data_IF_884085428045
#
_entry.id   IF_884085428045
#
_cell.length_a   1.000
_cell.length_b   1.000
_cell.length_c   1.000
_cell.angle_alpha   90.00
_cell.angle_beta   90.00
_cell.angle_gamma   90.00
#
_symmetry.space_group_name_H-M   'P 1'
#
loop_
_entity.id
_entity.type
_entity.pdbx_description
1 polymer ?
#
# COMPACT_ATOMS: atom_id res chain seq x y z
N UNK A 1 -11.96 20.98 9.57
CA UNK A 1 -11.12 20.18 10.68
C UNK A 1 -10.32 20.26 9.27
N UNK A 2 -8.75 20.95 9.16
CA UNK A 2 -8.49 20.48 7.96
C UNK A 2 -7.43 19.26 8.47
N UNK A 3 -7.81 18.49 8.08
CA UNK A 3 -6.90 17.20 8.52
C UNK A 3 -5.77 17.14 8.13
N UNK A 4 -4.54 16.98 8.87
CA UNK A 4 -3.28 17.44 8.34
C UNK A 4 -2.85 16.08 7.21
N UNK A 5 -3.42 16.19 5.94
CA UNK A 5 -3.73 15.32 4.40
C UNK A 5 -1.92 15.06 4.52
N UNK A 6 -1.62 13.55 5.18
CA UNK A 6 -0.08 13.77 4.15
C UNK A 6 -0.87 12.35 3.14
N UNK A 7 -0.13 12.71 2.12
CA UNK A 7 -0.08 12.01 1.04
C UNK A 7 -0.09 10.63 0.30
N UNK A 8 0.21 9.99 1.99
CA UNK A 8 0.86 8.75 1.88
C UNK A 8 -0.35 7.14 1.51
N UNK A 9 -0.16 6.42 1.05
CA UNK A 9 -1.07 5.16 0.31
C UNK A 9 -0.93 4.16 1.25
N UNK A 10 -1.14 3.12 2.04
CA UNK A 10 -1.01 2.12 2.12
C UNK A 10 -0.51 1.08 0.66
N UNK A 11 0.37 -0.15 0.88
CA UNK A 11 1.03 -0.50 -0.42
C UNK A 11 1.42 0.42 -1.16
N UNK A 12 1.72 1.62 -1.32
CA UNK A 12 2.51 2.12 -2.07
C UNK A 12 3.61 2.28 -1.86
N UNK A 13 4.31 2.67 -3.11
CA UNK A 13 5.98 2.92 -2.98
C UNK A 13 6.68 4.11 -2.89
N UNK A 14 7.69 4.67 -2.13
CA UNK A 14 7.85 5.83 -1.95
C UNK A 14 9.13 5.81 -1.71
N UNK A 15 9.77 7.70 -2.69
CA UNK A 15 11.37 7.97 -2.80
C UNK A 15 11.46 8.72 -1.82
N UNK A 16 12.19 8.80 -0.99
CA UNK A 16 12.46 10.30 -0.17
C UNK A 16 13.36 11.39 -0.79
N UNK A 17 13.57 12.96 -0.90
CA UNK A 17 14.30 13.01 -1.50
C UNK A 17 15.49 13.26 -1.17
N UNK A 18 15.96 13.01 0.51
CA UNK A 18 17.04 13.24 0.40
C UNK A 18 17.68 11.96 0.60
N UNK A 19 17.22 10.55 0.02
CA UNK A 19 17.80 9.75 0.35
C UNK A 19 17.13 8.63 -1.47
N UNK A 20 18.06 8.04 -1.63
CA UNK A 20 17.54 6.65 -2.94
C UNK A 20 16.86 5.34 -1.99
N UNK A 21 17.23 5.45 -1.14
CA UNK A 21 16.43 4.10 -0.38
C UNK A 21 14.82 4.12 -0.47
N UNK A 22 14.48 3.13 -1.50
CA UNK A 22 13.12 3.14 -1.27
C UNK A 22 12.00 2.24 0.03
N UNK A 23 10.85 2.80 0.13
CA UNK A 23 10.12 2.38 1.24
C UNK A 23 8.47 2.41 0.91
N UNK A 24 8.27 0.96 1.05
CA UNK A 24 6.72 0.91 0.94
C UNK A 24 5.79 1.10 2.19
N UNK A 25 4.65 2.36 2.46
CA UNK A 25 4.01 2.16 3.76
C UNK A 25 2.73 1.16 3.93
N UNK A 26 3.20 0.82 4.86
CA UNK A 26 2.49 -0.73 5.10
C UNK A 26 1.31 -0.43 6.06
N UNK A 27 1.21 0.47 7.09
CA UNK A 27 0.66 1.29 7.59
C UNK A 27 0.55 2.66 8.52
N UNK A 28 -0.66 3.28 8.16
CA UNK A 28 -0.99 4.18 8.76
C UNK A 28 -1.93 4.30 9.76
N UNK A 29 -1.27 4.71 11.00
CA UNK A 29 -2.43 5.83 12.15
C UNK A 29 -2.81 7.20 12.56
N UNK A 30 -4.03 7.05 12.22
CA UNK A 30 -4.67 8.61 12.18
C UNK A 30 -4.81 9.30 13.47
N UNK A 31 -4.65 8.45 14.40
CA UNK A 31 -4.89 8.92 16.28
C UNK A 31 -3.54 8.74 17.11
N UNK A 32 -2.94 8.12 16.31
CA UNK A 32 -1.24 8.45 16.91
C UNK A 32 -0.08 8.84 15.68
N UNK A 33 -0.53 9.26 14.79
CA UNK A 33 -0.68 10.66 13.47
C UNK A 33 1.20 9.71 13.22
N UNK A 34 1.00 8.52 13.11
CA UNK A 34 2.23 7.88 12.50
C UNK A 34 2.24 6.94 11.27
N UNK A 35 2.75 6.87 10.59
CA UNK A 35 3.50 5.46 9.48
C UNK A 35 4.31 4.84 9.35
N UNK A 36 3.96 3.64 9.25
CA UNK A 36 4.88 2.58 9.60
C UNK A 36 5.15 1.97 7.81
N UNK A 37 6.70 2.28 7.71
CA UNK A 37 7.28 1.61 6.18
C UNK A 37 8.33 0.55 6.52
N UNK A 38 8.00 0.16 5.72
CA UNK A 38 9.03 -1.14 5.33
C UNK A 38 10.05 -1.04 4.21
N UNK A 39 11.24 -1.31 4.21
CA UNK A 39 12.13 -0.84 3.57
C UNK A 39 12.33 -2.45 2.38
N UNK A 40 12.81 -2.57 1.34
CA UNK A 40 13.57 -3.46 0.68
C UNK A 40 14.18 -4.59 0.87
N UNK A 41 14.88 -4.57 2.48
CA UNK A 41 15.42 -5.67 2.84
C UNK A 41 14.33 -6.43 3.95
N UNK A 42 12.87 -5.72 4.14
CA UNK A 42 12.41 -6.34 4.72
C UNK A 42 12.56 -5.07 6.32
N UNK A 43 13.17 -4.21 6.83
CA UNK A 43 13.23 -3.73 7.83
C UNK A 43 12.11 -2.88 7.67
N UNK A 44 11.31 -2.66 9.40
CA UNK A 44 10.02 -1.95 8.97
C UNK A 44 10.41 -1.00 10.15
N UNK A 45 10.41 0.41 9.96
CA UNK A 45 10.30 1.77 10.70
C UNK A 45 9.28 2.47 10.77
N UNK A 46 8.96 3.21 11.19
CA UNK A 46 7.90 3.88 12.43
C UNK A 46 8.12 5.69 12.22
N UNK A 47 7.00 6.18 11.31
CA UNK A 47 7.53 7.47 10.39
C UNK A 47 6.60 8.37 10.90
N UNK A 48 6.89 9.55 11.58
CA UNK A 48 5.31 10.26 12.39
C UNK A 48 5.07 11.40 11.10
N UNK A 49 3.77 11.77 11.41
CA UNK A 49 3.36 12.87 10.11
C UNK A 49 4.78 13.65 9.84
N UNK A 50 5.05 14.38 10.73
CA UNK A 50 6.18 15.52 11.10
C UNK A 50 7.45 15.16 9.94
N UNK A 51 7.88 14.05 10.23
CA UNK A 51 8.62 13.09 9.39
C UNK A 51 8.51 13.01 8.11
N UNK A 52 7.11 12.40 7.33
CA UNK A 52 6.65 11.94 6.09
C UNK A 52 6.53 13.51 5.84
N UNK A 53 6.31 14.75 6.21
CA UNK A 53 6.29 16.29 5.43
C UNK A 53 7.68 16.92 5.25
N UNK A 54 8.48 16.28 5.81
CA UNK A 54 10.21 16.74 5.99
C UNK A 54 11.14 15.64 4.77
N UNK A 55 10.44 14.58 4.90
CA UNK A 55 11.31 13.78 3.73
C UNK A 55 10.73 14.00 2.22
N UNK A 56 9.10 14.29 2.29
CA UNK A 56 8.69 15.58 0.86
C UNK A 56 8.80 13.93 -0.25
N UNK A 57 8.44 12.42 0.07
CA UNK A 57 8.60 11.56 -0.50
C UNK A 57 7.37 12.38 -1.64
N UNK A 58 8.30 10.96 -3.22
CA UNK A 58 7.67 11.04 -4.35
C UNK A 58 7.45 9.91 -4.46
N UNK A 59 6.09 9.57 -4.54
CA UNK A 59 5.16 8.50 -5.01
C UNK A 59 6.11 7.09 -6.41
N UNK A 60 6.49 6.29 -6.15
CA UNK A 60 6.66 5.69 -7.34
C UNK A 60 6.61 4.40 -7.50
N UNK A 61 6.52 3.27 -8.80
CA UNK A 61 6.52 2.02 -8.99
C UNK A 61 7.78 1.74 -7.66
N UNK A 62 7.22 0.19 -7.45
CA UNK A 62 8.11 -0.45 -6.71
C UNK A 62 9.57 -0.86 -8.04
N UNK A 63 10.71 -1.03 -6.94
CA UNK A 63 11.47 -1.35 -7.95
C UNK A 63 11.79 -3.25 -8.49
N UNK A 64 11.68 -3.05 -9.94
CA UNK A 64 11.71 -3.81 -11.13
C UNK A 64 11.38 -5.53 -10.06
N UNK A 65 12.72 -5.60 -8.89
CA UNK A 65 12.71 -6.69 -8.62
C UNK A 65 11.74 -7.00 -7.12
N UNK A 66 11.05 -6.28 -6.93
CA UNK A 66 10.26 -6.14 -5.94
C UNK A 66 8.76 -7.00 -5.87
N UNK A 67 8.26 -7.06 -6.76
CA UNK A 67 7.53 -8.01 -7.91
C UNK A 67 7.92 -9.45 -7.84
N UNK A 68 8.10 -10.29 -6.91
CA UNK A 68 7.90 -11.57 -7.02
C UNK A 68 6.37 -11.54 -7.59
N UNK A 69 6.34 -12.54 -8.47
CA UNK A 69 5.11 -13.15 -9.72
C UNK A 69 4.02 -12.65 -9.48
N UNK A 70 3.68 -12.05 -8.04
CA UNK A 70 2.17 -11.86 -7.89
C UNK A 70 1.61 -10.11 -7.87
N UNK A 71 1.73 -9.60 -9.01
CA UNK A 71 1.48 -8.52 -8.91
C UNK A 71 -0.59 -8.31 -8.97
N UNK A 72 -1.02 -8.40 -8.20
CA UNK A 72 -2.54 -8.91 -8.03
C UNK A 72 -2.84 -7.52 -7.85
N UNK A 73 -2.66 -7.02 -9.78
CA UNK A 73 -3.23 -6.20 -10.44
C UNK A 73 -5.04 -5.75 -9.59
N UNK A 74 -5.70 -5.06 -9.16
CA UNK A 74 -7.04 -4.96 -8.94
C UNK A 74 -7.92 -4.90 -10.30
N UNK A 75 -7.27 -4.30 -11.25
CA UNK A 75 -7.44 -4.88 -13.12
C UNK A 75 -7.04 -6.03 -13.39
N UNK A 76 -6.42 -7.40 -12.59
CA UNK A 76 -6.37 -8.37 -13.30
C UNK A 76 -8.00 -9.10 -13.26
N UNK A 77 -8.20 -9.98 -14.41
CA UNK A 77 -9.14 -10.41 -14.80
C UNK A 77 -9.53 -11.31 -13.90
N UNK A 78 -8.37 -12.44 -13.89
CA UNK A 78 -8.30 -13.38 -12.77
C UNK A 78 -8.70 -12.91 -10.98
N UNK A 79 -8.93 -11.73 -10.45
CA UNK A 79 -9.23 -11.49 -9.10
C UNK A 79 -10.68 -11.13 -9.70
N UNK A 80 -10.92 -10.89 -11.10
CA UNK A 80 -12.42 -10.03 -11.29
C UNK A 80 -13.41 -11.85 -11.16
N UNK A 81 -12.57 -12.80 -11.79
CA UNK A 81 -13.04 -13.98 -12.08
C UNK A 81 -13.29 -15.02 -10.50
N UNK A 82 -12.62 -14.76 -10.23
CA UNK A 82 -12.77 -15.47 -7.91
C UNK A 82 -13.64 -14.37 -7.54
N UNK A 83 -14.15 -13.30 -7.54
CA UNK A 83 -15.05 -12.55 -7.04
C UNK A 83 -16.02 -12.89 -7.73
N UNK A 84 -16.31 -13.18 -9.19
CA UNK A 84 -17.51 -13.37 -9.94
C UNK A 84 -17.91 -14.75 -9.00
N UNK A 85 -16.99 -15.82 -8.99
CA UNK A 85 -17.39 -17.09 -9.00
C UNK A 85 -17.74 -17.43 -7.54
N UNK A 86 -17.22 -16.65 -6.23
CA UNK A 86 -17.74 -16.95 -5.28
C UNK A 86 -19.36 -15.78 -4.58
N UNK A 87 -19.51 -14.77 -5.89
CA UNK A 87 -20.61 -14.34 -5.79
C UNK A 87 -21.54 -15.45 -6.73
N UNK A 88 -21.87 -15.66 -7.72
CA UNK A 88 -22.11 -17.36 -8.17
C UNK A 88 -22.59 -18.43 -7.57
N UNK A 89 -21.60 -18.55 -6.90
CA UNK A 89 -21.69 -19.63 -5.80
C UNK A 89 -22.57 -19.49 -4.50
N UNK A 90 -22.92 -18.18 -3.66
CA UNK A 90 -23.55 -17.88 -2.75
C UNK A 90 -24.77 -17.50 -3.43
N UNK A 91 -25.15 -17.36 -4.69
CA UNK A 91 -26.42 -17.51 -5.28
C UNK A 91 -27.42 -18.74 -5.18
N UNK A 92 -26.36 -19.65 -4.95
CA UNK A 92 -26.70 -20.77 -6.06
C UNK A 92 -26.63 -21.89 -4.35
N UNK A 93 -26.18 -21.17 -3.49
CA UNK A 93 -26.42 -22.00 -2.00
C UNK A 93 -28.04 -20.93 -2.12
N UNK A 94 -28.41 -19.82 -2.09
CA UNK A 94 -29.35 -19.31 -1.26
C UNK A 94 -30.83 -20.25 -1.77
N UNK A 95 -30.48 -20.85 -3.62
CA UNK A 95 -31.68 -21.49 -4.04
C UNK A 95 -32.47 -22.61 -3.82
N UNK A 96 -31.52 -23.37 -2.93
CA UNK A 96 -32.31 -24.55 -2.15
C UNK A 96 -32.85 -24.50 -0.89
#
# INVERSE_FOLDING_TARGET
MMSGQISAEIGHWYRPFSSETLFEVVAIDYDEQSIEIQYFDGEIEELEFSGWKTLVPIETAPPEDWTGPFEIDRQDPAFNEYAMNEALMSLERKAS
#
